data_IF_128940984950
#
_entry.id   IF_128940984950
#
_cell.length_a   1.000
_cell.length_b   1.000
_cell.length_c   1.000
_cell.angle_alpha   90.00
_cell.angle_beta   90.00
_cell.angle_gamma   90.00
#
_symmetry.space_group_name_H-M   'P 1'
#
loop_
_entity.id
_entity.type
_entity.pdbx_description
1 polymer ?
#
# COMPACT_ATOMS: atom_id res chain seq x y z
N UNK A 1 -4.47 14.26 10.75
CA UNK A 1 -3.57 12.79 10.42
C UNK A 1 -2.22 12.72 11.73
N UNK A 2 -1.05 14.14 11.92
CA UNK A 2 -0.44 13.99 12.70
C UNK A 2 -0.83 13.40 14.68
N UNK A 3 -2.26 14.44 14.64
CA UNK A 3 -2.53 14.31 15.89
C UNK A 3 -3.27 12.58 16.24
N UNK A 4 -3.74 12.19 15.27
CA UNK A 4 -4.09 10.65 14.89
C UNK A 4 -3.08 9.93 15.67
N UNK A 5 -2.07 9.73 14.43
CA UNK A 5 -0.59 9.51 14.72
C UNK A 5 -0.14 9.45 16.14
N UNK A 6 0.32 10.54 16.91
CA UNK A 6 0.61 10.88 17.86
C UNK A 6 -0.18 10.11 19.22
N UNK A 7 -1.55 9.96 18.87
CA UNK A 7 -2.35 9.43 19.50
C UNK A 7 -2.39 7.84 19.93
N UNK A 8 -2.00 7.52 18.50
CA UNK A 8 -2.06 5.62 18.31
C UNK A 8 -1.00 5.36 18.72
N UNK A 9 0.25 5.96 18.90
CA UNK A 9 1.54 5.74 19.23
C UNK A 9 1.62 5.56 20.59
N UNK A 10 0.74 5.54 21.27
CA UNK A 10 0.34 5.22 23.10
C UNK A 10 -0.02 3.87 23.06
N UNK A 11 -0.85 3.49 21.68
CA UNK A 11 -1.47 1.96 21.98
C UNK A 11 -0.37 0.97 21.12
N UNK A 12 0.69 1.29 20.56
CA UNK A 12 1.51 0.03 20.36
C UNK A 12 2.43 -0.39 21.24
N UNK A 13 2.11 -1.64 21.81
CA UNK A 13 3.04 -2.20 22.88
C UNK A 13 3.90 -3.17 22.23
N UNK A 14 3.35 -3.53 21.06
CA UNK A 14 3.82 -5.29 20.45
C UNK A 14 3.91 -4.74 18.47
N UNK A 15 4.45 -5.97 18.38
CA UNK A 15 4.77 -6.17 17.13
C UNK A 15 3.13 -6.74 16.12
N UNK A 16 2.77 -7.10 16.91
CA UNK A 16 1.09 -7.52 16.66
C UNK A 16 0.39 -6.82 17.18
N UNK A 17 0.25 -5.72 17.87
CA UNK A 17 -0.54 -4.86 18.04
C UNK A 17 -0.22 -3.72 16.31
N UNK A 18 0.41 -3.48 16.11
CA UNK A 18 1.64 -2.34 15.14
C UNK A 18 0.86 -3.40 13.70
N UNK A 19 0.95 -4.61 13.43
CA UNK A 19 0.37 -4.82 12.02
C UNK A 19 -0.43 -6.10 12.03
N UNK A 20 -1.42 -6.07 12.72
CA UNK A 20 -2.77 -6.81 12.81
C UNK A 20 -3.72 -6.15 13.95
N UNK A 21 -3.34 -5.23 14.78
CA UNK A 21 -4.31 -4.46 16.00
C UNK A 21 -4.78 -5.81 16.49
N UNK A 22 -4.29 -6.61 16.77
CA UNK A 22 -4.98 -7.89 17.62
C UNK A 22 -6.11 -8.65 16.94
N UNK A 23 -6.89 -8.20 15.36
CA UNK A 23 -7.22 -8.58 15.00
C UNK A 23 -8.66 -7.67 15.27
N UNK A 24 -8.70 -7.04 16.00
CA UNK A 24 -9.54 -5.58 16.52
C UNK A 24 -10.70 -5.07 15.57
N UNK A 25 -9.90 -4.81 14.49
CA UNK A 25 -10.21 -3.58 13.11
C UNK A 25 -11.50 -5.01 12.63
N UNK A 26 -12.57 -4.28 12.60
CA UNK A 26 -13.90 -4.79 12.07
C UNK A 26 -13.85 -4.75 10.72
N UNK A 27 -14.19 -5.66 9.93
CA UNK A 27 -14.01 -6.47 8.09
C UNK A 27 -14.58 -4.89 7.67
N UNK A 28 -15.68 -3.85 7.98
CA UNK A 28 -15.89 -3.41 7.19
C UNK A 28 -14.56 -2.25 7.09
N UNK A 29 -14.15 -1.79 8.33
CA UNK A 29 -12.90 -0.62 8.18
C UNK A 29 -11.80 -1.47 7.90
N UNK A 30 -11.54 -3.00 8.09
CA UNK A 30 -10.34 -3.52 7.16
C UNK A 30 -10.73 -3.20 5.63
N UNK A 31 -11.71 -2.79 5.71
CA UNK A 31 -12.16 -3.10 3.70
C UNK A 31 -12.00 -1.78 2.84
N UNK A 32 -12.38 -0.83 3.83
CA UNK A 32 -11.88 0.23 3.02
C UNK A 32 -10.15 1.00 3.46
N UNK A 33 -9.70 0.62 4.52
CA UNK A 33 -8.61 0.83 4.73
C UNK A 33 -7.75 0.10 3.65
N UNK A 34 -8.18 -1.56 3.29
CA UNK A 34 -7.69 -1.91 2.09
C UNK A 34 -8.08 -1.48 0.64
N UNK A 35 -9.09 -0.87 0.32
CA UNK A 35 -9.80 -0.04 -0.56
C UNK A 35 -8.40 0.97 -0.93
N UNK A 36 -8.74 1.85 0.12
CA UNK A 36 -7.91 3.49 0.28
C UNK A 36 -6.29 2.93 0.10
N UNK A 37 -5.56 1.78 0.91
CA UNK A 37 -3.95 1.56 0.54
C UNK A 37 -3.84 1.27 -0.59
N UNK A 38 -4.57 1.02 -1.92
CA UNK A 38 -4.49 0.84 -3.53
C UNK A 38 -4.45 2.45 -3.78
N UNK A 39 -5.14 3.73 -3.16
CA UNK A 39 -5.13 4.89 -4.25
C UNK A 39 -3.37 5.43 -3.43
N UNK A 40 -2.88 6.13 -4.65
CA UNK A 40 -2.09 7.11 -4.77
C UNK A 40 -2.07 8.04 -5.36
N UNK A 41 -1.37 9.94 -5.17
CA UNK A 41 -1.31 10.76 -6.34
C UNK A 41 -1.29 9.82 -7.76
N UNK A 42 -0.50 8.80 -7.96
CA UNK A 42 -0.03 8.39 -9.27
C UNK A 42 -1.93 8.36 -10.20
N UNK A 43 -2.41 7.81 -9.21
CA UNK A 43 -4.16 7.42 -10.07
C UNK A 43 -4.70 9.04 -10.31
N UNK A 44 -4.30 9.89 -9.43
CA UNK A 44 -4.97 11.43 -9.76
C UNK A 44 -4.64 12.12 -11.01
N UNK A 45 -2.94 11.78 -11.13
CA UNK A 45 -2.30 12.18 -11.59
C UNK A 45 -2.16 11.18 -13.21
N UNK A 46 -1.55 10.11 -13.19
CA UNK A 46 -0.95 9.62 -14.40
C UNK A 46 -2.20 8.81 -15.38
N UNK A 47 -3.23 7.80 -13.82
CA UNK A 47 -4.41 7.58 -14.28
C UNK A 47 -5.42 8.15 -15.12
N UNK A 48 -5.55 9.39 -14.34
CA UNK A 48 -6.55 10.64 -14.58
C UNK A 48 -5.79 11.20 -15.82
N UNK A 49 -4.81 11.27 -16.16
CA UNK A 49 -4.08 11.38 -17.84
C UNK A 49 -4.10 10.29 -18.56
N UNK A 50 -3.99 9.23 -18.30
CA UNK A 50 -4.65 7.62 -19.66
C UNK A 50 -5.64 7.83 -19.74
N UNK A 51 -6.95 7.77 -18.74
CA UNK A 51 -8.27 8.30 -18.70
C UNK A 51 -8.82 9.46 -19.84
N UNK A 52 -7.98 10.70 -19.41
CA UNK A 52 -8.02 11.56 -20.48
C UNK A 52 -7.92 11.56 -21.97
N UNK A 53 -7.20 10.73 -22.53
CA UNK A 53 -6.78 10.40 -23.15
C UNK A 53 -7.35 8.48 -24.35
N UNK A 54 -8.08 7.99 -23.39
CA UNK A 54 -7.97 6.89 -23.77
C UNK A 54 -9.27 6.37 -23.13
N UNK A 55 -10.12 7.26 -22.89
CA UNK A 55 -11.19 7.10 -22.44
C UNK A 55 -12.10 6.06 -20.76
N UNK A 56 -12.90 5.35 -21.16
CA UNK A 56 -13.01 3.78 -20.46
C UNK A 56 -12.29 3.18 -20.33
N UNK A 57 -11.15 2.99 -21.73
CA UNK A 57 -10.34 1.57 -21.77
C UNK A 57 -9.56 1.64 -20.53
N UNK A 58 -8.96 2.88 -19.52
CA UNK A 58 -8.45 3.10 -18.09
C UNK A 58 -8.75 1.49 -17.32
N UNK A 59 -9.85 2.49 -16.82
CA UNK A 59 -11.08 1.56 -15.88
C UNK A 59 -11.61 -0.08 -16.43
N UNK A 60 -11.51 -0.69 -17.36
CA UNK A 60 -11.37 -1.98 -18.42
C UNK A 60 -10.35 -2.58 -17.88
N UNK A 61 -9.19 -2.04 -18.06
CA UNK A 61 -7.57 -2.36 -17.80
C UNK A 61 -7.44 -2.39 -16.65
N UNK A 62 -7.80 -1.44 -15.48
CA UNK A 62 -7.48 -1.29 -14.19
C UNK A 62 -8.21 -1.41 -12.88
N UNK A 63 -9.58 -0.93 -12.76
CA UNK A 63 -10.18 -1.10 -11.81
C UNK A 63 -10.67 -2.08 -11.91
N UNK A 64 -11.36 -2.88 -13.42
CA UNK A 64 -11.65 -4.49 -13.55
C UNK A 64 -11.30 -5.31 -13.23
N UNK A 65 -10.57 -5.40 -13.69
CA UNK A 65 -9.47 -6.57 -13.34
C UNK A 65 -8.41 -6.11 -11.89
N UNK A 66 -8.20 -5.33 -11.19
CA UNK A 66 -8.60 -5.07 -9.75
C UNK A 66 -9.64 -5.38 -9.08
N UNK A 67 -10.97 -5.29 -9.67
CA UNK A 67 -12.22 -5.32 -8.59
C UNK A 67 -12.02 -7.57 -8.93
N UNK A 68 -11.86 -7.71 -9.82
CA UNK A 68 -11.93 -9.12 -10.23
C UNK A 68 -11.40 -9.66 -9.49
N UNK A 69 -9.82 -9.35 -9.31
CA UNK A 69 -8.75 -10.26 -8.47
C UNK A 69 -9.13 -10.21 -7.64
N UNK A 70 -9.22 -8.89 -6.65
CA UNK A 70 -9.78 -9.33 -5.30
C UNK A 70 -10.94 -9.64 -4.99
N UNK A 71 -11.84 -9.90 -5.77
CA UNK A 71 -13.14 -10.44 -5.42
C UNK A 71 -12.59 -12.43 -5.69
N UNK A 72 -11.73 -12.61 -6.21
CA UNK A 72 -11.09 -14.11 -6.51
C UNK A 72 -10.49 -14.31 -5.34
N UNK A 73 -9.63 -13.02 -4.44
CA UNK A 73 -8.98 -13.40 -3.49
C UNK A 73 -9.43 -13.35 -2.28
N UNK A 74 -10.85 -12.66 -2.18
CA UNK A 74 -11.50 -12.68 -0.81
C UNK A 74 -11.93 -13.99 -0.85
N UNK A 75 -12.80 -14.82 -1.80
CA UNK A 75 -13.07 -15.89 -1.57
C UNK A 75 -12.22 -17.62 -1.28
N UNK A 76 -11.18 -17.31 -2.02
CA UNK A 76 -10.04 -18.01 -2.12
C UNK A 76 -8.77 -18.32 -0.95
N UNK A 77 -8.35 -16.77 -1.15
CA UNK A 77 -7.19 -16.97 -0.54
C UNK A 77 -7.61 -16.68 0.75
N UNK A 78 -7.84 -15.42 1.30
CA UNK A 78 -8.64 -14.64 2.80
C UNK A 78 -8.63 -15.40 3.98
N UNK A 79 -9.54 -16.50 3.33
CA UNK A 79 -9.70 -18.09 4.72
C UNK A 79 -8.45 -18.74 5.04
N UNK A 80 -7.63 -19.48 3.94
CA UNK A 80 -6.47 -20.03 3.77
C UNK A 80 -5.35 -18.97 4.52
N UNK A 81 -5.49 -17.52 4.41
CA UNK A 81 -4.39 -16.78 4.60
C UNK A 81 -4.58 -17.07 6.46
N UNK A 82 -5.64 -16.51 6.80
CA UNK A 82 -6.21 -16.56 8.15
C UNK A 82 -5.69 -18.21 9.14
N UNK A 83 -6.23 -19.13 8.16
CA UNK A 83 -5.95 -20.45 8.86
C UNK A 83 -3.91 -20.83 8.93
N UNK A 84 -3.51 -20.42 7.96
CA UNK A 84 -1.95 -20.03 7.87
C UNK A 84 -1.36 -19.22 9.14
N UNK A 85 -2.08 -18.33 9.05
CA UNK A 85 -1.53 -16.89 10.44
C UNK A 85 -1.71 -17.64 11.14
N UNK A 86 -3.17 -18.62 11.77
CA UNK A 86 -2.86 -18.96 13.39
C UNK A 86 -2.58 -20.53 13.54
N UNK A 87 -2.19 -21.39 12.35
CA UNK A 87 -1.31 -22.61 12.54
C UNK A 87 0.15 -22.01 12.85
N UNK A 88 0.69 -21.32 11.86
CA UNK A 88 2.33 -20.99 11.82
C UNK A 88 2.31 -19.99 13.21
N UNK A 89 1.46 -19.65 13.52
CA UNK A 89 1.55 -18.02 14.72
C UNK A 89 2.22 -17.13 14.02
N UNK A 90 2.41 -16.42 12.85
CA UNK A 90 3.29 -15.50 12.07
C UNK A 90 2.17 -14.49 11.77
N UNK A 91 3.35 -13.24 11.63
CA UNK A 91 2.25 -11.66 11.76
C UNK A 91 2.04 -11.44 10.26
N UNK A 92 3.33 -12.01 9.15
CA UNK A 92 3.44 -11.63 7.99
C UNK A 92 3.56 -12.37 6.74
N UNK A 93 3.53 -12.51 5.45
CA UNK A 93 3.87 -13.52 4.41
C UNK A 93 5.53 -13.50 4.60
N UNK A 94 6.21 -12.77 4.86
CA UNK A 94 7.79 -13.01 4.96
C UNK A 94 8.35 -13.76 6.14
N UNK A 95 7.86 -13.54 7.08
CA UNK A 95 7.41 -14.71 8.14
C UNK A 95 7.27 -15.76 8.07
N UNK A 96 6.38 -15.95 7.44
CA UNK A 96 5.64 -17.32 7.28
C UNK A 96 6.87 -18.23 5.99
N UNK A 97 7.34 -16.87 5.26
CA UNK A 97 8.34 -17.58 4.27
C UNK A 97 9.90 -18.11 5.18
N UNK A 98 9.92 -17.38 6.06
CA UNK A 98 11.13 -17.45 6.52
C UNK A 98 10.43 -19.26 7.50
N UNK A 99 9.71 -19.29 8.05
CA UNK A 99 9.62 -20.39 8.83
C UNK A 99 8.86 -21.54 8.57
N UNK A 100 8.35 -21.55 6.80
CA UNK A 100 8.15 -22.67 6.22
C UNK A 100 9.07 -23.04 4.65
N UNK A 101 10.03 -22.16 4.57
CA UNK A 101 11.29 -22.53 3.63
C UNK A 101 12.59 -22.00 4.52
N UNK A 102 12.92 -20.91 4.44
CA UNK A 102 14.46 -20.88 5.05
C UNK A 102 14.31 -19.05 5.02
N UNK A 103 15.70 -18.63 5.77
CA UNK A 103 15.78 -16.81 5.31
C UNK A 103 15.99 -16.37 4.09
N UNK A 104 17.13 -17.26 3.26
CA UNK A 104 16.71 -16.79 1.88
C UNK A 104 15.46 -16.60 1.04
N UNK A 105 15.09 -17.45 1.19
CA UNK A 105 13.54 -17.49 0.47
C UNK A 105 12.68 -16.45 1.25
N UNK A 106 12.52 -15.52 2.51
CA UNK A 106 12.52 -14.69 2.84
C UNK A 106 13.03 -13.57 2.18
N UNK A 107 14.41 -13.48 2.44
CA UNK A 107 15.06 -12.56 1.64
C UNK A 107 14.84 -12.00 -0.10
N UNK A 108 14.91 -13.26 -0.64
CA UNK A 108 14.90 -13.24 -2.06
C UNK A 108 13.46 -12.05 -2.24
N UNK A 109 12.26 -12.06 -1.58
CA UNK A 109 10.89 -11.75 -1.72
C UNK A 109 11.14 -10.44 -1.24
N UNK A 110 11.77 -10.46 0.06
CA UNK A 110 12.04 -8.53 0.52
C UNK A 110 12.26 -8.11 -0.23
N UNK A 111 13.98 -8.70 -0.95
CA UNK A 111 14.24 -7.72 -1.29
C UNK A 111 14.03 -7.12 -2.97
N UNK A 112 12.72 -8.05 -3.25
CA UNK A 112 12.44 -7.77 -4.59
C UNK A 112 11.43 -6.84 -4.65
N UNK A 113 10.61 -7.17 -3.34
CA UNK A 113 9.56 -6.16 -2.84
C UNK A 113 10.12 -4.73 -2.67
N UNK A 114 11.34 -4.60 -2.26
CA UNK A 114 11.94 -3.10 -1.79
C UNK A 114 12.21 -2.08 -2.96
N UNK A 115 12.69 -3.44 -4.16
CA UNK A 115 13.28 -2.75 -4.66
C UNK A 115 11.68 -2.18 -6.24
N UNK A 116 10.76 -2.64 -6.17
CA UNK A 116 9.99 -2.13 -6.94
C UNK A 116 8.99 -1.02 -5.83
N UNK A 117 9.51 -1.10 -4.57
CA UNK A 117 8.68 0.04 -3.90
C UNK A 117 9.30 1.40 -3.80
N UNK A 118 10.73 1.42 -4.04
CA UNK A 118 11.45 2.48 -4.64
C UNK A 118 10.66 3.36 -5.86
N UNK A 119 11.04 2.46 -6.93
CA UNK A 119 10.33 2.83 -8.12
C UNK A 119 8.84 3.20 -7.97
N UNK A 120 7.92 2.54 -7.11
CA UNK A 120 6.28 3.13 -6.70
C UNK A 120 6.62 4.50 -5.73
N UNK A 121 7.62 4.60 -5.18
CA UNK A 121 7.63 5.97 -3.90
C UNK A 121 8.07 6.62 -4.69
N UNK A 122 8.66 7.09 -5.88
CA UNK A 122 9.58 7.87 -6.64
C UNK A 122 8.28 8.69 -7.70
N UNK A 123 7.59 7.66 -8.23
CA UNK A 123 6.35 7.36 -9.03
C UNK A 123 5.46 8.83 -8.32
N UNK A 124 5.11 8.51 -7.10
CA UNK A 124 4.20 9.22 -6.39
C UNK A 124 4.85 10.39 -5.84
N UNK A 125 6.33 10.42 -5.56
CA UNK A 125 6.76 11.91 -5.42
C UNK A 125 6.49 13.23 -6.81
N UNK A 126 6.90 12.54 -7.46
CA UNK A 126 6.62 12.95 -9.22
C UNK A 126 5.42 13.52 -9.11
N UNK A 127 4.35 12.44 -9.58
CA UNK A 127 2.69 12.86 -9.44
C UNK A 127 2.17 13.80 -8.25
N UNK A 128 2.92 14.07 -7.07
CA UNK A 128 2.98 14.64 -6.13
C UNK A 128 2.97 16.27 -6.61
N UNK A 129 4.36 16.18 -6.69
CA UNK A 129 5.02 17.02 -7.62
C UNK A 129 4.37 17.97 -8.74
N UNK A 130 3.48 17.20 -9.49
CA UNK A 130 2.71 17.63 -10.85
C UNK A 130 1.61 18.68 -10.25
N UNK A 131 1.11 18.04 -8.85
CA UNK A 131 -0.06 18.77 -8.53
C UNK A 131 0.66 20.42 -7.75
N UNK A 132 1.59 20.00 -7.35
CA UNK A 132 2.07 21.02 -6.25
C UNK A 132 2.10 22.43 -7.78
N UNK A 133 3.15 21.94 -8.68
CA UNK A 133 3.37 22.85 -9.77
C UNK A 133 1.75 23.34 -10.30
N UNK A 134 1.26 22.31 -10.76
CA UNK A 134 -0.35 22.88 -10.87
C UNK A 134 -1.15 24.05 -10.25
N UNK A 135 -1.09 23.67 -8.78
CA UNK A 135 -1.87 24.23 -7.96
C UNK A 135 -1.49 25.95 -7.13
N UNK A 136 0.15 25.36 -6.95
CA UNK A 136 0.74 26.64 -6.40
C UNK A 136 1.97 26.95 -6.90
N UNK A 137 2.50 26.76 -8.18
CA UNK A 137 3.17 27.27 -9.00
C UNK A 137 4.23 26.81 -8.34
N UNK A 138 4.67 25.69 -7.62
CA UNK A 138 6.47 25.49 -7.16
C UNK A 138 7.03 24.53 -8.29
N UNK A 139 8.12 24.44 -8.78
CA UNK A 139 8.84 23.99 -9.65
C UNK A 139 9.23 22.29 -9.12
N UNK A 140 9.02 21.70 -9.81
CA UNK A 140 9.01 20.23 -9.63
C UNK A 140 10.40 19.19 -8.55
N UNK A 141 11.61 20.18 -9.13
CA UNK A 141 12.90 19.88 -8.03
C UNK A 141 12.24 19.56 -6.62
N UNK A 142 11.75 21.37 -6.55
CA UNK A 142 11.26 21.45 -4.77
C UNK A 142 9.43 20.25 -4.69
N UNK A 143 8.97 20.38 -5.72
CA UNK A 143 7.81 19.73 -5.35
C UNK A 143 8.15 18.29 -4.80
N UNK A 144 9.25 17.77 -5.66
CA UNK A 144 9.44 16.22 -5.33
C UNK A 144 10.20 16.45 -3.78
N UNK A 145 11.57 17.54 -3.80
CA UNK A 145 12.19 17.42 -2.86
C UNK A 145 11.32 17.45 -1.25
N UNK A 146 10.29 18.67 -0.99
CA UNK A 146 9.63 19.05 0.18
C UNK A 146 8.72 17.51 0.28
N UNK A 147 7.94 17.29 -0.55
CA UNK A 147 6.88 15.47 -0.76
C UNK A 147 8.10 14.73 -0.24
N UNK A 148 9.33 14.20 -0.72
CA UNK A 148 10.10 13.73 0.13
C UNK A 148 10.62 13.85 1.54
N UNK A 149 11.12 14.87 1.58
CA UNK A 149 11.53 15.25 3.76
C UNK A 149 9.83 15.01 4.54
N UNK A 150 8.71 15.59 3.73
CA UNK A 150 7.32 15.37 4.52
C UNK A 150 7.56 13.82 4.99
N UNK A 151 7.79 12.86 3.93
CA UNK A 151 7.08 11.44 4.07
C UNK A 151 8.04 11.08 4.93
N UNK A 152 9.10 11.26 4.91
CA UNK A 152 10.41 10.65 5.97
C UNK A 152 10.25 10.91 7.58
N UNK A 153 9.40 11.69 7.79
CA UNK A 153 8.99 12.41 8.99
C UNK A 153 8.03 11.72 10.02
#
# INVERSE_FOLDING_TARGET
MIGIGVWSKGRVATVIDFFTARGEIPWWLAGISHHMSGYSAIMFVAFAAVAYTYGLAMYAWWALTIGIGVGIGAFVWAARWNRLRAKHGVASPLEYLARRYNPPAQQVLAYSGVLLKVVDIAAKWVAISILLRGFAGIPIGWGILITGVVTMV
#
